data_IF_566176612085
#
_entry.id   IF_566176612085
#
_cell.length_a   1.000
_cell.length_b   1.000
_cell.length_c   1.000
_cell.angle_alpha   90.00
_cell.angle_beta   90.00
_cell.angle_gamma   90.00
#
_symmetry.space_group_name_H-M   'P 1'
#
loop_
_entity.id
_entity.type
_entity.pdbx_description
1 polymer ?
#
# COMPACT_ATOMS: atom_id res chain seq x y z
N UNK A 1 -11.55 -39.42 -63.28
CA UNK A 1 -10.43 -39.12 -63.22
C UNK A 1 -9.89 -39.08 -61.53
N UNK A 2 -9.57 -39.75 -60.70
CA UNK A 2 -9.27 -39.41 -59.41
C UNK A 2 -9.59 -38.69 -58.42
N UNK A 3 -9.61 -38.81 -57.40
CA UNK A 3 -9.14 -39.76 -55.71
C UNK A 3 -9.92 -39.69 -54.84
N UNK A 4 -10.41 -40.24 -54.03
CA UNK A 4 -10.41 -40.53 -52.46
C UNK A 4 -9.74 -39.71 -52.08
N UNK A 5 -10.03 -39.54 -50.94
CA UNK A 5 -10.38 -39.26 -48.84
C UNK A 5 -10.93 -38.85 -47.92
N UNK A 6 -11.35 -39.85 -47.01
CA UNK A 6 -12.21 -39.42 -45.75
C UNK A 6 -12.18 -39.11 -44.45
N UNK A 7 -13.24 -38.45 -44.07
CA UNK A 7 -13.30 -38.31 -42.38
C UNK A 7 -12.85 -39.74 -41.80
N UNK A 8 -12.35 -39.52 -40.73
CA UNK A 8 -12.74 -40.59 -39.42
C UNK A 8 -11.98 -39.92 -38.35
N UNK A 9 -13.19 -40.35 -37.22
CA UNK A 9 -13.21 -40.01 -35.89
C UNK A 9 -12.67 -40.47 -34.80
N UNK A 10 -12.37 -40.64 -33.20
CA UNK A 10 -11.17 -40.55 -32.42
C UNK A 10 -11.51 -42.32 -32.02
N UNK A 11 -10.02 -42.67 -31.27
CA UNK A 11 -10.05 -43.97 -30.61
C UNK A 11 -9.87 -43.84 -29.53
N UNK A 12 -10.77 -44.15 -27.83
CA UNK A 12 -10.40 -44.26 -26.66
C UNK A 12 -10.01 -45.88 -26.74
N UNK A 13 -9.26 -46.06 -25.72
CA UNK A 13 -9.56 -47.44 -25.14
C UNK A 13 -8.13 -47.41 -24.22
N UNK A 14 -8.80 -47.40 -23.05
CA UNK A 14 -8.82 -48.67 -21.88
C UNK A 14 -7.66 -49.37 -21.05
N UNK A 15 -7.43 -48.58 -19.48
CA UNK A 15 -6.90 -49.95 -18.65
C UNK A 15 -5.53 -50.51 -18.75
N UNK A 16 -4.51 -50.42 -17.73
CA UNK A 16 -4.73 -50.44 -16.35
C UNK A 16 -3.78 -51.39 -15.85
N UNK A 17 -4.00 -51.40 -14.51
CA UNK A 17 -2.85 -52.19 -13.62
C UNK A 17 -1.49 -52.80 -13.01
N UNK A 18 -1.37 -52.24 -12.36
CA UNK A 18 -0.40 -52.30 -11.16
C UNK A 18 0.63 -53.57 -10.93
N UNK A 19 2.11 -53.55 -10.84
CA UNK A 19 2.77 -54.53 -9.76
C UNK A 19 3.91 -53.80 -9.37
N UNK A 20 4.29 -52.90 -8.32
CA UNK A 20 4.91 -53.95 -7.16
C UNK A 20 6.22 -54.87 -6.99
N UNK A 21 7.06 -54.10 -6.29
CA UNK A 21 8.10 -54.72 -6.04
C UNK A 21 8.89 -54.30 -5.08
N UNK A 22 9.01 -55.00 -4.07
CA UNK A 22 9.57 -55.13 -2.80
C UNK A 22 11.35 -54.63 -2.19
N UNK A 23 12.01 -54.11 -1.78
CA UNK A 23 13.28 -53.88 -1.70
C UNK A 23 13.76 -52.92 0.09
N UNK A 24 12.96 -54.11 1.73
CA UNK A 24 13.61 -53.46 2.32
C UNK A 24 15.14 -53.77 2.84
N UNK A 25 15.87 -53.53 3.33
CA UNK A 25 17.02 -54.10 4.27
C UNK A 25 17.43 -52.37 4.74
N UNK A 26 17.81 -51.95 6.35
CA UNK A 26 17.85 -52.56 7.40
C UNK A 26 18.08 -51.59 8.64
N UNK A 27 17.91 -51.76 9.26
CA UNK A 27 18.04 -52.31 11.17
C UNK A 27 19.35 -51.19 11.77
N UNK A 28 19.37 -49.94 12.56
CA UNK A 28 19.28 -50.32 13.97
C UNK A 28 19.57 -49.21 14.82
N UNK A 29 19.60 -49.32 15.96
CA UNK A 29 18.50 -47.77 16.80
C UNK A 29 19.42 -47.07 18.00
N UNK A 30 18.55 -46.50 18.50
CA UNK A 30 19.16 -46.17 20.00
C UNK A 30 19.70 -44.27 19.84
N UNK A 31 19.26 -43.61 20.69
CA UNK A 31 18.04 -43.58 21.89
C UNK A 31 17.98 -41.85 22.51
N UNK A 32 17.09 -41.70 22.87
CA UNK A 32 17.00 -40.61 24.40
C UNK A 32 18.25 -39.96 24.33
N UNK A 33 17.81 -38.31 24.55
CA UNK A 33 17.68 -37.92 25.94
C UNK A 33 17.92 -35.94 25.40
N UNK A 34 16.55 -35.39 26.17
CA UNK A 34 16.59 -33.88 26.54
C UNK A 34 16.73 -34.28 27.95
N UNK A 35 16.63 -33.19 29.18
CA UNK A 35 16.78 -31.60 29.03
C UNK A 35 17.92 -30.67 29.95
N UNK A 36 17.76 -29.44 29.79
CA UNK A 36 18.42 -28.26 30.34
C UNK A 36 19.68 -27.84 30.04
N UNK A 37 20.00 -26.72 29.87
CA UNK A 37 19.79 -25.63 30.95
C UNK A 37 19.64 -24.07 30.30
N UNK A 38 19.01 -23.15 30.99
CA UNK A 38 19.34 -21.71 31.30
C UNK A 38 20.42 -21.26 31.86
N UNK A 39 21.03 -20.30 31.20
CA UNK A 39 22.06 -19.55 32.22
C UNK A 39 21.11 -18.09 32.89
N UNK A 40 20.97 -17.89 33.99
CA UNK A 40 20.77 -16.57 35.07
C UNK A 40 21.87 -16.45 35.36
N UNK A 41 22.40 -14.98 34.61
CA UNK A 41 23.27 -13.53 35.21
C UNK A 41 23.00 -12.22 35.54
N UNK A 42 22.26 -12.50 36.76
CA UNK A 42 22.53 -10.71 37.22
C UNK A 42 23.76 -9.92 37.61
N UNK A 43 23.75 -8.70 36.95
CA UNK A 43 24.89 -8.20 37.68
C UNK A 43 24.11 -6.63 37.66
N UNK A 44 24.37 -6.22 39.09
CA UNK A 44 23.86 -4.95 39.51
C UNK A 44 24.82 -3.74 39.95
N UNK A 45 24.31 -2.68 39.04
CA UNK A 45 24.14 -1.50 39.74
C UNK A 45 25.66 -0.83 39.67
N UNK A 46 26.03 0.54 39.15
CA UNK A 46 25.40 1.43 40.24
C UNK A 46 25.03 2.80 39.19
N UNK A 47 24.48 3.78 39.47
CA UNK A 47 24.29 5.17 39.39
C UNK A 47 24.87 5.94 39.41
N UNK A 48 24.95 7.48 39.26
CA UNK A 48 25.37 8.33 39.53
C UNK A 48 23.91 9.43 39.65
N UNK A 49 24.22 9.98 40.79
CA UNK A 49 23.15 11.17 41.39
C UNK A 49 24.09 12.10 41.26
N UNK A 50 24.09 13.55 40.75
CA UNK A 50 24.93 14.28 41.01
C UNK A 50 24.79 15.32 39.96
N UNK A 51 24.52 16.53 39.27
CA UNK A 51 24.67 17.83 39.68
C UNK A 51 23.80 18.72 39.08
N UNK A 52 22.51 19.14 39.74
CA UNK A 52 22.00 20.15 39.35
C UNK A 52 22.88 21.61 39.61
N UNK A 53 23.32 21.88 37.64
CA UNK A 53 23.29 23.21 37.52
C UNK A 53 21.87 24.32 37.49
N UNK A 54 22.05 24.76 38.65
CA UNK A 54 21.47 26.05 38.23
C UNK A 54 21.93 27.54 37.55
N UNK A 55 20.79 27.59 36.18
CA UNK A 55 21.30 28.73 35.30
C UNK A 55 20.00 29.77 35.77
N UNK A 56 20.99 31.08 36.30
CA UNK A 56 20.64 31.89 36.73
C UNK A 56 19.06 32.89 36.09
N UNK A 57 18.51 33.43 36.67
CA UNK A 57 17.28 34.17 36.11
C UNK A 57 17.59 35.71 35.33
N UNK A 58 17.62 35.53 33.67
CA UNK A 58 17.56 36.89 33.19
C UNK A 58 15.60 36.95 33.47
N UNK A 59 16.18 38.16 34.06
CA UNK A 59 14.74 39.26 33.91
C UNK A 59 14.54 39.97 32.91
N UNK A 60 14.37 40.01 31.63
CA UNK A 60 14.29 41.05 30.79
C UNK A 60 12.24 41.50 30.57
N UNK A 61 12.01 42.38 31.05
CA UNK A 61 10.77 42.69 30.86
C UNK A 61 10.12 42.60 29.33
N UNK A 62 8.76 42.28 29.76
CA UNK A 62 7.54 42.56 28.85
C UNK A 62 7.71 44.45 28.32
N UNK A 63 8.48 44.20 27.19
CA UNK A 63 8.00 45.87 26.63
C UNK A 63 6.28 45.18 25.12
N UNK A 64 5.07 45.88 25.61
CA UNK A 64 4.26 46.07 24.77
C UNK A 64 4.99 47.01 23.68
N UNK A 65 4.59 46.34 22.07
CA UNK A 65 4.83 47.51 21.05
C UNK A 65 3.67 47.34 21.04
N UNK A 66 2.78 48.52 21.08
CA UNK A 66 1.64 48.97 20.30
C UNK A 66 1.88 49.04 18.88
N UNK A 67 1.44 48.09 18.25
CA UNK A 67 1.91 49.05 16.41
C UNK A 67 0.37 49.06 15.94
N UNK A 68 1.05 50.69 15.85
CA UNK A 68 -0.34 51.56 15.16
C UNK A 68 -0.54 50.65 13.67
N UNK A 69 -1.56 50.63 13.27
CA UNK A 69 -2.03 51.07 11.96
C UNK A 69 -1.51 51.65 10.69
N UNK A 70 -0.85 50.73 10.23
CA UNK A 70 -0.78 51.71 8.62
C UNK A 70 -1.06 50.82 7.56
N UNK A 71 -2.33 51.48 7.05
CA UNK A 71 -2.49 51.57 5.30
C UNK A 71 -1.75 52.17 4.45
N UNK A 72 -1.21 50.75 3.58
CA UNK A 72 -0.29 51.61 2.73
C UNK A 72 0.22 50.48 1.75
N UNK A 73 -0.29 49.71 0.78
CA UNK A 73 0.61 49.12 -0.56
C UNK A 73 1.33 47.92 -0.22
N UNK A 74 0.61 46.56 0.21
CA UNK A 74 1.18 45.01 -0.19
C UNK A 74 0.01 44.65 -0.25
N UNK A 75 0.37 43.84 -1.27
CA UNK A 75 -0.47 42.71 -2.36
C UNK A 75 -0.25 41.24 -1.39
N UNK A 76 -1.51 40.87 -1.01
CA UNK A 76 -1.90 39.38 0.30
C UNK A 76 -0.64 38.45 -1.02
N UNK A 77 0.33 37.80 -0.61
CA UNK A 77 0.75 36.89 -0.83
C UNK A 77 -0.38 35.54 -0.51
N UNK A 78 -0.74 35.30 -1.90
CA UNK A 78 -1.86 33.97 -2.00
C UNK A 78 -0.47 32.70 -1.87
N UNK A 79 -0.15 32.65 -0.46
CA UNK A 79 0.38 31.40 0.12
C UNK A 79 -1.02 30.25 0.26
N UNK A 80 -1.22 29.57 -0.63
CA UNK A 80 -1.82 28.59 -0.50
C UNK A 80 -1.08 27.15 0.60
N UNK A 81 -0.94 27.87 2.02
CA UNK A 81 -0.66 26.67 2.49
C UNK A 81 -1.36 25.53 2.46
N UNK A 82 -0.80 24.23 1.99
CA UNK A 82 -1.46 22.89 2.07
C UNK A 82 -2.48 23.09 3.14
N UNK A 83 -3.90 22.36 2.76
CA UNK A 83 -5.10 23.51 3.93
C UNK A 83 -4.91 22.82 5.12
N UNK A 84 -4.71 23.06 6.14
CA UNK A 84 -4.63 23.25 7.82
C UNK A 84 -5.11 21.58 7.93
N UNK A 85 -3.79 21.29 8.20
CA UNK A 85 -4.20 19.35 8.91
C UNK A 85 -5.49 20.06 9.84
N UNK A 86 -6.50 18.96 9.37
CA UNK A 86 -6.71 18.32 10.16
C UNK A 86 -6.25 17.92 11.39
N UNK A 87 -6.38 18.59 12.67
CA UNK A 87 -6.10 18.14 13.93
C UNK A 87 -6.84 16.36 14.24
N UNK A 88 -5.64 15.68 14.25
CA UNK A 88 -6.26 14.06 14.12
C UNK A 88 -7.67 13.89 15.14
N UNK A 89 -8.58 13.71 14.22
CA UNK A 89 -9.95 13.32 14.42
C UNK A 89 -9.70 12.41 15.95
N UNK A 90 -10.44 12.69 16.87
CA UNK A 90 -10.13 11.95 17.75
C UNK A 90 -11.02 10.64 16.99
N UNK A 91 -10.37 8.84 17.61
CA UNK A 91 -10.49 7.97 17.35
C UNK A 91 -11.76 7.40 18.03
N UNK A 92 -13.17 7.77 17.41
CA UNK A 92 -14.37 7.80 17.73
C UNK A 92 -15.21 8.21 17.03
N UNK A 93 -16.91 7.72 16.78
CA UNK A 93 -17.42 8.50 16.43
C UNK A 93 -18.71 9.26 16.86
N UNK A 94 -18.43 10.64 17.08
CA UNK A 94 -18.96 11.66 17.71
C UNK A 94 -20.64 11.89 17.89
N UNK A 95 -21.24 11.64 18.97
CA UNK A 95 -22.67 10.94 19.07
C UNK A 95 -22.94 9.56 19.27
N UNK A 96 -22.55 8.85 18.75
CA UNK A 96 -22.48 7.56 18.54
C UNK A 96 -22.95 6.70 19.79
N UNK A 97 -23.94 6.02 20.30
CA UNK A 97 -24.75 5.44 21.42
C UNK A 97 -24.74 4.28 21.06
N UNK A 98 -24.12 2.89 21.05
CA UNK A 98 -24.60 1.66 21.19
C UNK A 98 -25.50 1.09 22.16
N UNK A 99 -26.80 0.49 21.26
CA UNK A 99 -27.26 -0.41 22.01
C UNK A 99 -26.77 -1.32 22.66
N UNK A 100 -27.60 -1.79 23.39
CA UNK A 100 -27.03 -2.90 24.35
C UNK A 100 -26.76 -4.05 23.53
N UNK A 101 -27.92 -4.28 22.68
CA UNK A 101 -28.25 -5.51 21.53
C UNK A 101 -27.15 -5.10 20.27
N UNK A 102 -26.92 -4.71 20.07
CA UNK A 102 -26.22 -3.79 19.00
C UNK A 102 -24.85 -5.10 18.62
N UNK A 103 -24.46 -5.18 17.45
CA UNK A 103 -23.53 -6.47 17.09
C UNK A 103 -22.45 -5.60 16.85
N UNK A 104 -20.70 -5.82 16.61
CA UNK A 104 -19.94 -4.95 15.83
C UNK A 104 -19.13 -6.36 15.51
N UNK A 105 -19.71 -6.57 14.32
CA UNK A 105 -18.70 -6.98 13.34
C UNK A 105 -17.87 -6.46 12.55
N UNK A 106 -16.15 -7.50 12.68
CA UNK A 106 -15.25 -7.13 11.70
C UNK A 106 -15.36 -7.88 10.12
N UNK A 107 -14.68 -7.46 9.41
CA UNK A 107 -14.70 -7.95 7.57
C UNK A 107 -13.77 -7.59 7.10
N UNK A 108 -13.23 -8.52 6.12
CA UNK A 108 -12.30 -7.87 5.13
C UNK A 108 -11.11 -9.05 4.57
N UNK A 109 -10.14 -8.50 3.97
CA UNK A 109 -8.97 -9.69 3.51
C UNK A 109 -7.63 -8.86 3.59
N UNK A 110 -6.84 -9.79 3.17
CA UNK A 110 -5.34 -8.75 2.03
C UNK A 110 -6.05 -7.93 0.96
N UNK A 111 -7.01 -8.39 0.09
CA UNK A 111 -7.62 -7.16 -1.01
C UNK A 111 -8.86 -8.32 -1.21
N UNK A 112 -9.36 -7.87 -2.01
CA UNK A 112 -10.66 -8.63 -2.95
C UNK A 112 -10.03 -8.13 -4.39
N UNK A 113 -11.23 -8.34 -5.14
CA UNK A 113 -11.43 -8.78 -6.61
C UNK A 113 -10.41 -7.53 -7.36
N UNK A 114 -9.47 -7.93 -8.18
CA UNK A 114 -9.05 -7.05 -9.00
C UNK A 114 -10.09 -5.91 -9.77
N UNK A 115 -9.94 -5.05 -9.51
CA UNK A 115 -10.63 -3.90 -10.86
C UNK A 115 -9.69 -3.21 -11.74
N UNK A 116 -8.09 -3.52 -11.93
CA UNK A 116 -7.18 -3.50 -13.53
C UNK A 116 -7.31 -1.98 -13.00
N UNK A 117 -7.68 -1.03 -12.33
CA UNK A 117 -7.39 0.32 -11.94
C UNK A 117 -6.54 0.64 -10.80
N UNK A 118 -6.27 1.91 -10.78
CA UNK A 118 -6.06 2.75 -9.55
C UNK A 118 -7.06 3.71 -8.86
N UNK A 119 -7.05 3.96 -7.47
CA UNK A 119 -7.79 4.64 -7.15
C UNK A 119 -6.89 5.28 -6.02
N UNK A 120 -5.99 5.20 -5.70
CA UNK A 120 -4.69 6.42 -5.28
C UNK A 120 -3.80 6.74 -5.88
N UNK A 121 -2.73 6.67 -5.33
CA UNK A 121 -0.99 6.74 -5.52
C UNK A 121 -0.35 5.88 -5.16
N UNK A 122 -1.26 4.87 -4.49
CA UNK A 122 0.28 3.79 -3.95
C UNK A 122 0.93 2.93 -4.81
N UNK A 123 0.61 3.03 -6.22
CA UNK A 123 1.31 2.39 -7.25
C UNK A 123 0.50 0.65 -7.93
N UNK A 124 -0.63 0.39 -6.50
CA UNK A 124 -1.33 -0.80 -6.76
C UNK A 124 -2.26 -0.75 -7.66
N UNK A 125 -2.74 -1.67 -8.28
CA UNK A 125 -4.12 -2.02 -8.63
C UNK A 125 -5.18 -1.94 -7.21
N UNK A 126 -6.07 -1.45 -7.79
CA UNK A 126 -8.04 -1.71 -6.67
C UNK A 126 -8.32 -2.29 -6.81
N UNK A 127 -8.99 -2.91 -5.78
CA UNK A 127 -9.78 -3.87 -5.69
C UNK A 127 -10.97 -3.86 -5.16
N UNK A 128 -11.88 -4.52 -5.11
CA UNK A 128 -13.45 -4.40 -4.91
C UNK A 128 -13.79 -5.36 -3.93
N UNK A 129 -14.53 -5.40 -2.89
CA UNK A 129 -15.07 -6.06 -1.56
C UNK A 129 -16.69 -5.82 -1.97
N UNK A 130 -17.74 -6.82 -1.97
CA UNK A 130 -19.13 -7.00 -2.12
C UNK A 130 -19.09 -7.13 -0.52
N UNK A 131 -19.85 -6.20 0.10
CA UNK A 131 -20.07 -6.74 1.67
C UNK A 131 -21.99 -6.80 1.65
N UNK A 132 -22.35 -8.07 1.83
CA UNK A 132 -23.71 -8.41 1.86
C UNK A 132 -24.08 -8.65 3.65
N UNK A 133 -24.48 -7.50 4.38
CA UNK A 133 -25.10 -7.43 5.71
C UNK A 133 -26.35 -7.60 5.77
N UNK A 134 -26.59 -8.85 6.48
CA UNK A 134 -27.80 -9.59 6.91
C UNK A 134 -27.95 -10.00 8.17
N UNK A 135 -28.46 -9.21 8.82
CA UNK A 135 -28.78 -8.96 10.21
C UNK A 135 -29.89 -8.19 10.63
N UNK A 136 -30.97 -8.38 10.53
CA UNK A 136 -32.46 -7.91 11.01
C UNK A 136 -33.01 -8.01 12.66
N UNK A 137 -31.93 -8.89 13.11
CA UNK A 137 -32.84 -8.82 14.37
C UNK A 137 -31.89 -7.78 15.40
N UNK A 138 -31.10 -7.02 15.33
CA UNK A 138 -30.61 -6.35 15.53
C UNK A 138 -29.40 -5.71 14.97
N UNK A 139 -29.69 -4.07 15.48
CA UNK A 139 -28.46 -3.25 14.80
C UNK A 139 -26.80 -3.71 14.70
N UNK A 140 -26.46 -3.08 13.90
CA UNK A 140 -24.74 -3.64 13.58
C UNK A 140 -23.86 -2.47 13.41
N UNK A 141 -22.72 -2.55 13.86
CA UNK A 141 -21.70 -1.81 13.44
C UNK A 141 -20.24 -2.17 12.78
N UNK A 142 -19.76 -2.02 11.45
CA UNK A 142 -18.61 -2.67 10.78
C UNK A 142 -17.19 -2.09 11.38
N UNK A 143 -16.36 -3.01 11.40
CA UNK A 143 -15.01 -2.87 11.32
C UNK A 143 -14.48 -3.79 10.12
N UNK A 144 -14.25 -2.70 8.94
CA UNK A 144 -13.89 -3.12 7.79
C UNK A 144 -12.23 -3.17 7.16
N UNK A 145 -11.48 -4.17 7.05
CA UNK A 145 -10.03 -3.73 6.56
C UNK A 145 -9.67 -4.43 5.49
N UNK A 146 -8.75 -4.15 4.43
CA UNK A 146 -7.77 -4.61 3.39
C UNK A 146 -6.72 -3.77 3.33
N UNK A 147 -5.56 -4.30 2.81
CA UNK A 147 -4.49 -4.13 2.91
C UNK A 147 -4.18 -3.30 1.69
N UNK A 148 -4.19 -3.46 0.93
CA UNK A 148 -4.75 -3.02 -0.87
C UNK A 148 -5.49 -2.05 -0.97
N UNK A 149 -5.94 -0.71 -2.00
CA UNK A 149 -6.79 0.05 -1.87
C UNK A 149 -7.98 -0.58 -2.25
N UNK A 150 -8.93 -0.35 -1.75
CA UNK A 150 -10.32 -1.78 -1.76
C UNK A 150 -11.73 -0.15 -1.77
N UNK A 151 -12.39 -0.76 -2.98
CA UNK A 151 -13.85 -0.53 -3.00
C UNK A 151 -14.44 -0.91 -2.09
N UNK A 152 -15.05 -0.78 -1.34
CA UNK A 152 -15.91 -1.27 -0.18
C UNK A 152 -17.61 -1.30 -0.67
N UNK A 153 -18.30 -2.32 -1.71
CA UNK A 153 -19.50 -2.06 -2.17
C UNK A 153 -20.81 -2.68 -1.30
N UNK A 154 -21.48 -1.98 -0.57
CA UNK A 154 -22.18 -2.72 0.74
C UNK A 154 -23.65 -2.35 0.08
N UNK A 155 -24.01 -3.58 0.71
CA UNK A 155 -25.71 -3.81 0.83
C UNK A 155 -26.14 -4.45 1.61
N UNK A 156 -27.54 -4.52 2.42
CA UNK A 156 -27.78 -5.23 3.40
C UNK A 156 -29.76 -5.87 3.43
N UNK A 157 -29.41 -6.38 3.80
CA UNK A 157 -31.04 -7.19 3.99
C UNK A 157 -32.28 -6.49 4.45
N UNK A 158 -33.43 -6.45 4.13
CA UNK A 158 -34.36 -5.42 4.67
C UNK A 158 -34.40 -6.33 6.57
N UNK A 159 -34.70 -4.83 6.87
CA UNK A 159 -34.42 -4.77 8.30
C UNK A 159 -33.27 -4.92 9.09
N UNK A 160 -32.01 -4.68 8.54
CA UNK A 160 -30.91 -4.60 8.60
C UNK A 160 -30.61 -3.26 9.40
N UNK A 161 -30.40 -2.69 10.30
CA UNK A 161 -29.80 -1.10 11.01
C UNK A 161 -28.38 -1.33 10.34
N UNK A 162 -27.41 -0.76 10.09
CA UNK A 162 -26.28 0.10 10.11
C UNK A 162 -25.71 1.27 10.80
N UNK A 163 -25.49 0.86 11.71
CA UNK A 163 -25.26 2.20 12.85
C UNK A 163 -23.90 2.76 12.56
N UNK A 164 -23.07 2.31 11.96
CA UNK A 164 -21.76 3.14 12.15
C UNK A 164 -20.79 1.74 11.65
N UNK A 165 -19.88 2.91 10.38
CA UNK A 165 -18.68 1.94 9.71
C UNK A 165 -16.96 2.51 9.74
N UNK A 166 -16.66 1.66 10.49
CA UNK A 166 -15.20 2.01 10.71
C UNK A 166 -14.20 1.01 9.19
N UNK A 167 -13.78 1.86 8.56
CA UNK A 167 -12.79 0.95 7.28
C UNK A 167 -11.02 1.38 8.12
N UNK A 168 -10.25 0.63 7.53
CA UNK A 168 -8.92 0.56 7.60
C UNK A 168 -8.14 0.08 6.52
N UNK A 169 -7.15 0.30 6.66
CA UNK A 169 -6.46 -0.52 5.66
C UNK A 169 -4.53 0.35 5.27
N UNK A 170 -4.47 -0.46 4.15
CA UNK A 170 -2.73 -0.28 4.03
C UNK A 170 -2.88 1.32 3.27
N UNK A 171 -3.35 1.01 2.06
CA UNK A 171 -3.77 1.85 1.17
C UNK A 171 -5.25 2.23 1.01
N UNK A 172 -5.45 3.04 0.32
CA UNK A 172 -6.98 3.76 -0.08
C UNK A 172 -7.85 3.47 0.24
N UNK A 173 -9.02 3.46 0.89
CA UNK A 173 -10.23 2.98 1.74
C UNK A 173 -11.14 3.77 1.14
N UNK A 174 -12.28 2.59 0.36
CA UNK A 174 -13.61 3.81 -0.47
C UNK A 174 -14.92 3.29 -0.05
N UNK A 175 -15.81 3.37 0.66
CA UNK A 175 -16.92 3.32 0.78
C UNK A 175 -18.05 3.47 0.08
N UNK A 176 -18.75 2.77 -0.41
CA UNK A 176 -20.21 3.17 -1.58
C UNK A 176 -21.16 2.02 -1.11
N UNK A 177 -22.27 2.21 -0.87
CA UNK A 177 -23.59 1.72 -0.84
C UNK A 177 -24.28 2.16 0.56
N UNK A 178 -23.52 2.81 0.83
CA UNK A 178 -24.31 2.86 2.85
C UNK A 178 -25.28 4.02 2.61
N UNK A 179 -25.79 4.59 2.75
CA UNK A 179 -27.17 5.82 3.66
C UNK A 179 -25.83 7.09 3.74
N UNK A 180 -26.18 8.03 3.48
CA UNK A 180 -25.32 9.52 3.79
C UNK A 180 -25.68 9.51 5.47
N UNK A 181 -26.54 9.24 6.33
CA UNK A 181 -27.36 9.50 7.50
C UNK A 181 -26.18 8.21 8.45
N UNK A 182 -25.67 7.20 7.38
CA UNK A 182 -24.57 6.92 8.88
C UNK A 182 -22.71 7.02 8.53
N UNK A 183 -22.88 6.92 9.89
CA UNK A 183 -21.73 7.66 10.19
C UNK A 183 -20.41 6.51 9.78
N UNK A 184 -19.69 7.09 8.77
CA UNK A 184 -18.35 6.11 8.26
C UNK A 184 -17.08 6.96 8.75
N UNK A 185 -16.04 6.15 8.75
CA UNK A 185 -14.82 6.48 9.42
C UNK A 185 -13.82 6.08 8.61
N UNK A 186 -12.54 6.38 8.04
CA UNK A 186 -11.95 6.02 7.35
C UNK A 186 -10.28 6.19 7.55
N UNK A 187 -9.78 5.13 8.56
CA UNK A 187 -8.25 5.39 8.94
C UNK A 187 -7.23 4.26 8.44
N UNK A 188 -6.21 4.86 7.58
CA UNK A 188 -5.48 4.15 6.61
C UNK A 188 -4.18 4.03 6.86
N UNK A 189 -2.92 3.11 6.87
CA UNK A 189 -1.55 3.92 6.96
C UNK A 189 -0.87 4.97 6.20
N UNK A 190 -1.51 5.26 4.63
CA UNK A 190 -1.27 6.46 3.87
C UNK A 190 -2.21 7.63 4.53
N UNK A 191 -3.26 7.77 4.63
CA UNK A 191 -3.69 9.06 5.13
C UNK A 191 -3.52 9.15 6.79
N UNK A 192 -2.87 8.45 7.54
CA UNK A 192 -2.38 8.37 8.76
C UNK A 192 -3.82 9.11 9.70
N UNK A 193 -4.98 8.18 9.62
CA UNK A 193 -5.71 8.51 10.15
C UNK A 193 -5.89 8.17 11.38
N UNK A 194 -7.13 8.89 12.56
CA UNK A 194 -6.74 8.75 14.40
C UNK A 194 -6.94 7.63 14.50
N UNK A 195 -7.33 6.68 14.11
CA UNK A 195 -7.52 4.76 14.53
C UNK A 195 -6.93 4.24 13.96
N UNK A 196 -5.40 4.51 13.91
CA UNK A 196 -4.06 3.39 13.11
C UNK A 196 -4.76 3.40 11.94
N UNK A 197 -3.41 1.83 11.87
CA UNK A 197 -4.43 1.13 10.44
C UNK A 197 -4.65 -0.56 11.01
N UNK A 198 -5.25 -1.38 10.31
CA UNK A 198 -5.89 -2.79 10.38
C UNK A 198 -6.02 -2.68 9.02
N UNK A 199 -5.83 -4.67 8.70
CA UNK A 199 -6.97 -4.96 8.04
C UNK A 199 -6.99 -6.44 8.30
N UNK A 200 -8.26 -6.48 8.32
CA UNK A 200 -9.08 -7.90 8.50
C UNK A 200 -8.64 -9.34 7.61
N UNK A 201 -7.90 -10.09 8.94
CA UNK A 201 -7.23 -11.48 8.09
C UNK A 201 -7.31 -12.42 9.06
N UNK A 202 -7.74 -14.11 9.19
CA UNK A 202 -7.37 -14.78 9.86
C UNK A 202 -6.51 -14.67 11.47
N UNK A 203 -5.09 -14.45 10.57
CA UNK A 203 -3.99 -14.21 11.09
C UNK A 203 -3.78 -13.34 11.64
N UNK A 204 -4.43 -11.98 11.90
CA UNK A 204 -4.64 -10.56 12.46
C UNK A 204 -5.74 -10.15 13.13
N UNK A 205 -6.74 -11.65 13.24
CA UNK A 205 -7.98 -11.10 14.49
C UNK A 205 -8.13 -10.63 15.90
N UNK A 206 -7.16 -10.96 16.39
CA UNK A 206 -6.11 -10.81 17.45
C UNK A 206 -6.07 -9.45 17.95
N UNK A 207 -5.72 -8.64 16.65
CA UNK A 207 -5.27 -6.98 16.36
C UNK A 207 -6.62 -6.56 16.65
N UNK A 208 -7.45 -6.57 16.36
CA UNK A 208 -8.89 -6.06 16.33
C UNK A 208 -9.90 -5.87 17.31
N UNK A 209 -9.62 -6.26 18.39
CA UNK A 209 -10.54 -6.31 19.52
C UNK A 209 -9.82 -4.86 20.47
N UNK A 210 -8.40 -4.50 20.41
CA UNK A 210 -7.82 -3.33 20.90
C UNK A 210 -8.55 -2.22 20.40
N UNK A 211 -8.43 -2.01 19.36
CA UNK A 211 -9.25 -0.59 18.12
C UNK A 211 -10.80 -1.05 18.12
N UNK A 212 -11.61 -1.93 18.62
CA UNK A 212 -12.75 -2.27 18.76
C UNK A 212 -12.86 -1.09 20.34
N UNK A 213 -12.16 -1.86 21.10
CA UNK A 213 -12.70 -1.66 22.37
C UNK A 213 -12.42 0.23 22.31
N UNK A 214 -11.53 0.96 21.81
CA UNK A 214 -11.28 2.22 21.78
C UNK A 214 -12.29 3.41 21.23
N UNK A 215 -12.73 2.33 20.29
CA UNK A 215 -13.83 3.44 19.37
C UNK A 215 -15.01 3.42 19.35
N UNK A 216 -15.53 2.08 19.86
CA UNK A 216 -16.45 1.47 20.08
C UNK A 216 -16.97 1.12 21.80
N UNK A 217 -16.21 1.05 22.82
CA UNK A 217 -15.88 0.49 24.19
C UNK A 217 -16.36 -0.67 23.91
N UNK A 218 -16.35 -1.65 23.37
CA UNK A 218 -16.96 -3.16 23.20
C UNK A 218 -15.88 -3.83 22.47
N UNK A 219 -15.41 -5.23 22.64
CA UNK A 219 -15.19 -6.03 21.46
C UNK A 219 -15.66 -6.30 20.11
N UNK A 220 -15.42 -6.60 19.18
CA UNK A 220 -15.83 -7.14 18.08
C UNK A 220 -16.43 -8.53 18.50
N UNK A 221 -17.89 -9.24 18.09
CA UNK A 221 -18.85 -10.21 18.15
C UNK A 221 -18.17 -11.43 17.44
N UNK A 222 -17.99 -10.84 16.15
CA UNK A 222 -17.64 -11.99 15.26
C UNK A 222 -16.31 -11.60 13.67
N UNK A 223 -15.36 -12.42 13.40
CA UNK A 223 -14.48 -11.77 11.98
C UNK A 223 -15.15 -12.61 11.19
N UNK A 224 -15.56 -12.47 9.52
CA UNK A 224 -15.94 -12.47 8.65
C UNK A 224 -14.92 -12.53 7.11
N UNK A 225 -13.85 -13.35 7.24
CA UNK A 225 -12.99 -13.47 6.25
C UNK A 225 -13.89 -13.38 4.94
N UNK A 226 -13.27 -12.23 3.88
CA UNK A 226 -13.43 -12.16 2.78
C UNK A 226 -13.22 -13.06 2.29
N UNK A 227 -13.89 -13.79 0.71
CA UNK A 227 -13.42 -14.93 0.16
C UNK A 227 -13.91 -14.13 -1.51
N UNK A 228 -12.60 -14.10 -2.51
CA UNK A 228 -13.13 -13.61 -3.76
C UNK A 228 -13.82 -12.77 -3.72
N UNK A 229 -13.27 -11.47 -3.36
CA UNK A 229 -14.05 -9.98 -3.22
C UNK A 229 -15.29 -9.89 -3.20
N UNK A 230 -15.86 -11.11 -2.14
CA UNK A 230 -17.18 -11.32 -1.47
C UNK A 230 -17.27 -11.50 0.25
N UNK A 231 -17.99 -11.16 0.80
CA UNK A 231 -18.34 -11.27 2.29
C UNK A 231 -20.01 -11.31 2.83
N UNK A 232 -19.97 -12.27 3.25
CA UNK A 232 -21.81 -12.26 4.04
C UNK A 232 -21.35 -12.00 5.70
N UNK A 233 -21.67 -10.90 6.45
CA UNK A 233 -21.70 -10.56 7.43
C UNK A 233 -23.33 -10.94 8.32
N UNK A 234 -22.70 -11.42 9.64
CA UNK A 234 -24.75 -11.98 10.19
C UNK A 234 -24.96 -13.72 9.48
N UNK A 235 -26.08 -13.31 9.47
CA UNK A 235 -27.00 -14.75 9.12
C UNK A 235 -26.63 -14.83 7.86
N UNK A 236 -26.24 -16.33 7.29
CA UNK A 236 -26.57 -16.60 5.69
C UNK A 236 -27.48 -16.22 4.93
N UNK A 237 -27.24 -15.85 3.37
CA UNK A 237 -28.57 -15.43 2.80
C UNK A 237 -29.22 -16.87 2.19
N UNK A 238 -30.36 -16.88 2.69
CA UNK A 238 -30.99 -17.29 1.01
C UNK A 238 -31.96 -17.12 0.06
N UNK A 239 -32.19 -17.54 -0.44
CA UNK A 239 -32.91 -16.98 -1.83
C UNK A 239 -33.94 -15.87 -1.57
N UNK A 240 -34.69 -16.07 -0.66
CA UNK A 240 -35.68 -15.30 -0.57
C UNK A 240 -35.04 -14.01 0.14
N UNK A 241 -33.72 -13.88 0.55
CA UNK A 241 -33.18 -12.63 1.03
C UNK A 241 -32.57 -11.59 -0.26
N UNK A 242 -33.48 -10.44 -0.18
CA UNK A 242 -33.80 -9.66 -0.78
C UNK A 242 -32.26 -8.19 -0.10
N UNK A 243 -31.48 -7.92 -0.78
CA UNK A 243 -30.43 -7.12 -0.46
C UNK A 243 -30.82 -5.65 -1.18
N UNK A 244 -30.84 -4.64 -0.35
CA UNK A 244 -30.74 -3.11 -1.16
C UNK A 244 -29.48 -2.38 -0.71
N UNK A 245 -29.22 -1.68 -1.66
CA UNK A 245 -28.32 -0.67 -0.83
C UNK A 245 -28.68 0.63 -1.20
N UNK A 246 -28.09 2.07 -0.66
CA UNK A 246 -28.51 3.39 -0.82
C UNK A 246 -28.56 3.63 -2.60
N UNK A 247 -29.10 4.53 -2.78
CA UNK A 247 -29.68 5.03 -4.51
C UNK A 247 -28.76 5.62 -4.98
N UNK A 248 -27.26 6.57 -3.61
CA UNK A 248 -26.61 7.80 -4.12
C UNK A 248 -25.36 6.32 -4.44
N UNK A 249 -25.54 5.02 -4.35
CA UNK A 249 -24.18 4.34 -4.36
C UNK A 249 -23.39 4.51 -6.32
N UNK A 250 -22.45 4.85 -5.88
CA UNK A 250 -21.65 5.04 -6.71
C UNK A 250 -21.19 3.87 -7.46
N UNK A 251 -21.17 3.92 -8.59
CA UNK A 251 -20.03 2.61 -9.18
C UNK A 251 -18.36 2.57 -8.82
N UNK A 252 -17.96 1.31 -8.91
CA UNK A 252 -16.71 0.95 -8.57
C UNK A 252 -15.78 1.93 -9.34
N UNK A 253 -16.42 2.09 -10.64
CA UNK A 253 -15.18 2.82 -11.66
C UNK A 253 -15.27 4.08 -11.81
N UNK A 254 -16.34 4.60 -11.17
CA UNK A 254 -16.10 6.71 -10.92
C UNK A 254 -15.04 6.81 -9.63
N UNK A 255 -14.52 5.96 -8.71
CA UNK A 255 -13.27 6.01 -8.04
C UNK A 255 -11.82 5.88 -8.88
N UNK A 256 -12.05 5.35 -10.04
CA UNK A 256 -10.89 5.46 -10.73
C UNK A 256 -9.88 6.67 -11.01
N UNK A 257 -9.08 6.59 -10.60
CA UNK A 257 -7.78 8.02 -10.94
C UNK A 257 -7.60 7.74 -12.24
N UNK A 258 -7.78 9.49 -12.70
CA UNK A 258 -7.50 9.44 -13.87
C UNK A 258 -6.05 8.95 -14.70
N UNK A 259 -5.82 8.71 -15.81
CA UNK A 259 -4.78 8.34 -16.12
C UNK A 259 -3.19 8.89 -16.37
N UNK A 260 -3.31 10.40 -16.27
CA UNK A 260 -2.60 11.31 -15.69
C UNK A 260 -1.74 11.31 -14.60
N UNK A 261 -2.84 10.93 -13.83
CA UNK A 261 -2.49 10.49 -12.17
C UNK A 261 -1.91 9.09 -11.83
N UNK A 262 -2.08 8.25 -12.92
CA UNK A 262 -1.57 6.77 -12.26
C UNK A 262 -0.52 6.80 -11.82
N UNK A 263 -0.21 6.28 -10.98
CA UNK A 263 1.01 5.87 -9.87
C UNK A 263 1.32 4.37 -10.74
N UNK A 264 2.74 4.19 -10.33
CA UNK A 264 3.68 2.81 -10.39
C UNK A 264 3.91 2.65 -11.78
N UNK A 265 4.05 1.34 -12.28
CA UNK A 265 4.03 0.82 -14.02
C UNK A 265 3.03 1.48 -14.34
N UNK A 266 2.00 1.86 -14.20
CA UNK A 266 0.79 2.30 -15.32
C UNK A 266 0.63 4.01 -15.09
N UNK A 267 1.45 4.49 -14.18
CA UNK A 267 1.80 5.88 -14.40
C UNK A 267 3.17 5.75 -15.53
N UNK A 268 4.22 5.04 -15.51
CA UNK A 268 5.38 4.64 -16.46
C UNK A 268 4.72 4.69 -18.10
N UNK A 269 3.49 3.75 -17.98
CA UNK A 269 3.41 3.57 -19.22
C UNK A 269 2.40 4.43 -19.72
N UNK A 270 1.68 5.30 -19.20
CA UNK A 270 1.01 6.44 -19.06
C UNK A 270 1.95 7.77 -20.22
N UNK A 271 3.46 7.75 -19.58
CA UNK A 271 4.36 8.63 -19.56
C UNK A 271 5.04 8.66 -20.29
N UNK A 272 5.27 6.83 -21.21
CA UNK A 272 5.63 6.51 -22.35
C UNK A 272 4.57 6.97 -24.00
N UNK A 273 3.48 6.39 -23.59
CA UNK A 273 2.34 6.79 -24.21
C UNK A 273 2.53 8.49 -24.76
N UNK A 274 2.53 9.20 -23.87
CA UNK A 274 2.28 10.71 -24.24
C UNK A 274 4.24 11.02 -24.61
N UNK A 275 5.08 9.98 -25.28
CA UNK A 275 6.30 10.48 -25.52
C UNK A 275 7.20 11.73 -24.45
N UNK A 276 6.84 11.73 -22.92
CA UNK A 276 7.43 11.97 -21.86
C UNK A 276 9.16 10.80 -21.53
N UNK A 277 8.63 9.80 -21.87
CA UNK A 277 9.42 8.60 -21.40
C UNK A 277 9.37 7.97 -23.09
N UNK A 278 10.75 7.23 -23.05
CA UNK A 278 10.71 6.07 -23.90
C UNK A 278 11.36 5.00 -23.16
N UNK A 279 11.32 3.78 -23.78
CA UNK A 279 12.02 2.60 -22.74
C UNK A 279 13.11 3.08 -22.90
N UNK A 280 14.09 2.35 -22.19
CA UNK A 280 16.07 2.17 -22.41
C UNK A 280 16.35 0.79 -22.90
N UNK A 281 17.38 1.46 -23.42
CA UNK A 281 18.54 0.16 -24.13
C UNK A 281 19.47 -0.40 -23.72
N UNK A 282 20.15 -1.51 -23.93
CA UNK A 282 21.66 -1.13 -23.23
C UNK A 282 22.42 -0.30 -23.42
N UNK A 283 22.72 0.13 -24.92
CA UNK A 283 23.35 1.27 -25.20
C UNK A 283 22.79 2.23 -24.42
N UNK A 284 21.99 2.93 -24.04
CA UNK A 284 21.77 3.85 -22.91
C UNK A 284 22.25 3.96 -21.54
N UNK A 285 22.78 2.53 -20.88
CA UNK A 285 23.45 2.22 -19.89
C UNK A 285 24.90 2.67 -20.30
N UNK A 286 25.20 1.98 -21.51
CA UNK A 286 26.55 1.91 -21.95
C UNK A 286 26.77 3.30 -22.34
N UNK A 287 26.25 4.05 -22.33
CA UNK A 287 26.66 5.67 -22.97
C UNK A 287 26.55 6.62 -21.88
N UNK A 288 26.05 5.74 -20.95
CA UNK A 288 26.57 6.57 -19.65
C UNK A 288 28.16 6.34 -18.87
N UNK A 289 28.10 4.90 -19.18
CA UNK A 289 30.05 4.40 -18.50
C UNK A 289 30.54 5.20 -19.17
N UNK A 290 30.71 5.18 -20.72
CA UNK A 290 31.61 5.82 -21.37
C UNK A 290 31.28 7.03 -21.18
N UNK A 291 30.21 8.40 -20.56
CA UNK A 291 30.55 9.52 -20.26
C UNK A 291 31.53 9.55 -18.94
N UNK A 292 30.86 8.95 -17.96
CA UNK A 292 31.82 9.02 -16.59
C UNK A 292 33.37 8.46 -16.90
N UNK A 293 33.45 7.50 -17.29
CA UNK A 293 34.70 7.20 -17.86
C UNK A 293 35.90 8.32 -18.63
N UNK A 294 34.86 9.17 -19.45
CA UNK A 294 36.15 10.11 -20.16
C UNK A 294 35.49 11.10 -19.06
N UNK A 295 34.90 11.71 -18.16
CA UNK A 295 35.25 12.61 -16.60
C UNK A 295 36.15 12.51 -16.07
N UNK A 296 35.79 10.75 -15.91
CA UNK A 296 37.40 10.81 -14.58
C UNK A 296 38.70 10.41 -15.54
N UNK A 297 39.31 11.07 -16.30
CA UNK A 297 40.37 11.66 -16.47
C UNK A 297 41.58 11.68 -15.45
N UNK A 298 41.20 11.38 -13.88
CA UNK A 298 42.69 11.30 -13.51
C UNK A 298 43.64 10.75 -14.56
N UNK A 299 44.62 11.86 -14.30
CA UNK A 299 46.23 11.21 -14.96
C UNK A 299 46.72 9.51 -14.29
N UNK A 300 45.86 8.90 -14.70
CA UNK A 300 46.14 7.43 -14.24
C UNK A 300 46.94 6.17 -15.65
N UNK A 301 47.73 6.00 -15.46
CA UNK A 301 47.59 5.20 -16.69
C UNK A 301 46.65 3.73 -16.43
N UNK A 302 46.76 3.15 -17.60
CA UNK A 302 45.88 1.79 -17.46
C UNK A 302 46.47 0.39 -16.91
N UNK A 303 45.93 0.23 -16.05
CA UNK A 303 46.10 -1.06 -15.00
C UNK A 303 46.44 -2.37 -15.53
N UNK A 304 47.12 -3.33 -16.15
CA UNK A 304 47.05 -4.27 -17.15
C UNK A 304 46.10 -5.51 -16.12
N UNK A 305 44.91 -6.26 -16.54
CA UNK A 305 44.40 -6.52 -15.72
C UNK A 305 43.25 -6.20 -14.57
N UNK A 306 43.46 -4.87 -15.15
CA UNK A 306 42.14 -3.97 -14.69
C UNK A 306 40.33 -4.40 -14.51
N UNK A 307 39.98 -3.73 -13.52
CA UNK A 307 38.39 -4.30 -13.32
C UNK A 307 37.67 -3.78 -14.46
N UNK A 308 36.88 -4.74 -15.32
CA UNK A 308 36.36 -4.20 -16.39
C UNK A 308 35.26 -3.15 -16.38
N UNK A 309 35.01 -2.82 -17.01
CA UNK A 309 34.04 -1.29 -16.78
C UNK A 309 32.73 -1.98 -15.88
N UNK A 310 32.32 -1.24 -14.97
CA UNK A 310 31.28 -1.88 -14.33
C UNK A 310 29.82 -2.11 -15.74
N UNK A 311 28.89 -2.88 -15.17
CA UNK A 311 27.62 -2.62 -16.06
C UNK A 311 26.01 -2.37 -15.27
N UNK A 312 25.61 -1.40 -15.89
CA UNK A 312 24.38 -1.07 -15.32
C UNK A 312 23.68 -2.25 -15.66
N UNK A 313 22.86 -3.06 -14.88
CA UNK A 313 21.45 -3.78 -15.02
C UNK A 313 20.38 -2.42 -14.46
N UNK A 314 19.33 -2.43 -15.76
CA UNK A 314 18.43 -1.96 -15.71
C UNK A 314 17.20 -2.97 -15.03
N UNK A 315 16.51 -2.08 -14.29
CA UNK A 315 15.57 -2.53 -14.08
C UNK A 315 14.22 -1.74 -14.30
N UNK A 316 13.22 -1.99 -15.42
CA UNK A 316 12.00 -1.30 -15.79
C UNK A 316 12.89 0.25 -16.61
N UNK A 317 13.83 0.09 -17.00
CA UNK A 317 15.24 1.05 -17.97
C UNK A 317 14.18 2.11 -18.50
N UNK A 318 14.12 3.45 -18.34
CA UNK A 318 13.53 4.51 -19.25
C UNK A 318 14.72 5.88 -19.32
N UNK A 319 14.60 6.12 -20.59
CA UNK A 319 14.97 7.30 -21.04
C UNK A 319 14.07 9.11 -20.97
N UNK A 320 14.19 9.91 -20.40
CA UNK A 320 13.68 10.95 -20.33
C UNK A 320 13.60 11.59 -21.47
N UNK A 321 12.52 12.22 -22.06
CA UNK A 321 12.64 12.98 -23.16
C UNK A 321 12.03 14.05 -23.23
N UNK A 322 11.41 14.30 -21.98
CA UNK A 322 10.64 16.23 -21.76
C UNK A 322 10.81 16.23 -20.14
N UNK A 323 10.54 17.54 -19.75
CA UNK A 323 9.94 17.78 -18.14
C UNK A 323 8.83 16.89 -17.91
N UNK A 324 9.23 15.92 -16.62
CA UNK A 324 8.51 14.70 -16.31
C UNK A 324 8.45 14.67 -14.77
N UNK A 325 7.52 14.43 -14.10
CA UNK A 325 7.32 14.27 -12.33
C UNK A 325 7.43 12.49 -12.33
N UNK A 326 7.46 12.22 -11.34
CA UNK A 326 7.96 10.15 -11.28
C UNK A 326 6.60 10.32 -10.49
N UNK A 327 6.13 9.69 -10.70
CA UNK A 327 4.38 8.66 -10.53
C UNK A 327 4.55 8.32 -9.25
N UNK A 328 4.18 8.57 -7.97
CA UNK A 328 4.00 7.88 -7.02
C UNK A 328 4.41 5.89 -7.09
N UNK A 329 4.65 5.17 -6.16
CA UNK A 329 4.54 3.88 -6.16
C UNK A 329 5.82 3.61 -6.66
N UNK A 330 7.04 4.14 -7.27
CA UNK A 330 7.89 3.23 -7.33
C UNK A 330 9.20 2.91 -6.47
N UNK A 331 8.12 2.11 -5.93
CA UNK A 331 9.23 1.33 -5.07
C UNK A 331 9.13 -0.62 -4.74
N UNK A 332 10.25 -1.05 -4.33
CA UNK A 332 10.55 -2.56 -4.66
C UNK A 332 10.61 -3.13 -5.83
N UNK A 333 9.46 -3.57 -6.28
CA UNK A 333 8.91 -4.41 -7.50
C UNK A 333 8.73 -3.40 -8.82
N UNK A 334 8.23 -2.47 -8.44
CA UNK A 334 7.92 -0.98 -9.18
C UNK A 334 9.30 -0.09 -9.05
N UNK A 335 10.21 -0.39 -8.90
CA UNK A 335 11.41 0.89 -9.10
C UNK A 335 11.91 0.78 -10.41
N UNK A 336 12.31 1.76 -11.29
CA UNK A 336 12.63 1.88 -12.38
C UNK A 336 14.12 2.48 -12.29
N UNK A 337 14.55 2.56 -14.03
CA UNK A 337 16.39 3.22 -13.80
C UNK A 337 15.62 4.04 -15.14
N UNK A 338 15.96 5.40 -14.71
CA UNK A 338 16.04 6.42 -15.39
C UNK A 338 17.58 6.90 -16.25
N UNK A 339 17.38 7.49 -17.57
CA UNK A 339 18.73 8.58 -17.81
C UNK A 339 18.10 9.24 -17.95
N UNK A 340 18.99 10.76 -17.66
CA UNK A 340 18.19 12.17 -17.89
C UNK A 340 19.30 12.50 -19.09
N UNK A 341 18.78 12.21 -20.62
CA UNK A 341 19.95 13.06 -21.41
C UNK A 341 20.32 14.44 -21.57
N UNK A 342 21.57 14.88 -21.87
CA UNK A 342 22.19 16.02 -21.73
C UNK A 342 21.06 16.56 -22.37
N UNK A 343 20.85 18.36 -21.55
CA UNK A 343 19.78 19.13 -21.57
C UNK A 343 18.38 18.95 -21.76
N UNK A 344 17.88 17.61 -21.56
CA UNK A 344 16.75 17.22 -20.49
C UNK A 344 16.83 17.87 -19.35
N UNK A 345 15.45 18.31 -18.85
CA UNK A 345 15.44 18.91 -17.27
C UNK A 345 15.31 17.10 -16.61
N UNK A 346 16.11 17.51 -15.14
CA UNK A 346 16.19 16.11 -14.58
C UNK A 346 13.90 16.31 -13.74
N UNK A 347 13.92 14.97 -13.93
CA UNK A 347 12.58 14.80 -13.19
C UNK A 347 12.59 15.27 -11.91
N UNK A 348 11.33 15.57 -11.52
CA UNK A 348 11.18 16.02 -10.16
C UNK A 348 10.01 15.06 -9.85
N UNK A 349 9.41 15.52 -8.67
CA UNK A 349 8.69 14.44 -7.26
C UNK A 349 9.68 13.34 -6.85
N UNK A 350 9.32 12.46 -6.17
CA UNK A 350 9.45 11.58 -5.46
C UNK A 350 10.00 10.08 -6.34
N UNK A 351 11.30 10.27 -6.96
CA UNK A 351 11.68 8.86 -7.33
C UNK A 351 11.19 7.61 -6.94
N UNK A 352 11.13 7.30 -5.09
CA UNK A 352 10.80 6.23 -4.81
C UNK A 352 12.41 4.79 -4.71
N UNK A 353 12.74 4.00 -5.04
CA UNK A 353 13.45 3.57 -4.80
C UNK A 353 14.12 3.17 -6.54
N UNK A 354 13.81 4.15 -7.10
CA UNK A 354 14.85 4.53 -8.39
C UNK A 354 15.70 4.57 -8.65
N UNK A 355 16.41 4.69 -9.53
CA UNK A 355 18.02 5.18 -9.45
C UNK A 355 17.99 5.49 -10.62
N UNK A 356 18.73 7.08 -11.14
CA UNK A 356 18.73 8.56 -11.76
C UNK A 356 20.04 8.35 -12.13
N UNK A 357 20.39 8.48 -13.17
CA UNK A 357 21.66 8.51 -14.12
C UNK A 357 21.51 9.80 -14.79
N UNK A 358 22.29 10.84 -14.05
CA UNK A 358 22.14 12.24 -14.76
C UNK A 358 23.26 13.20 -15.68
N UNK A 359 23.02 13.25 -17.15
CA UNK A 359 23.87 13.47 -17.90
C UNK A 359 24.34 14.59 -18.25
N UNK A 360 23.53 15.91 -17.38
CA UNK A 360 24.13 16.95 -17.03
C UNK A 360 24.68 17.49 -16.29
N UNK A 361 24.74 16.49 -15.23
CA UNK A 361 25.55 16.67 -13.84
C UNK A 361 26.70 15.37 -13.85
N UNK A 362 26.55 14.21 -14.65
CA UNK A 362 27.40 13.06 -14.54
C UNK A 362 26.94 12.28 -13.23
N UNK A 363 25.93 12.78 -12.48
CA UNK A 363 25.89 12.22 -10.85
C UNK A 363 24.78 10.86 -10.83
N UNK A 364 24.68 9.91 -10.03
CA UNK A 364 23.66 8.81 -10.17
C UNK A 364 23.18 9.21 -8.98
N UNK A 365 21.80 8.90 -8.50
CA UNK A 365 20.85 9.17 -7.55
C UNK A 365 20.46 7.87 -7.30
N UNK A 366 19.91 7.18 -6.16
CA UNK A 366 19.09 6.06 -5.44
C UNK A 366 19.84 4.89 -5.26
N UNK A 367 19.28 3.64 -5.15
CA UNK A 367 19.55 2.61 -4.67
C UNK A 367 20.73 2.09 -4.93
N UNK A 368 20.90 2.09 -6.19
CA UNK A 368 21.82 1.59 -7.00
C UNK A 368 23.14 2.48 -7.48
N UNK A 369 22.96 3.43 -6.80
CA UNK A 369 24.14 3.99 -7.69
C UNK A 369 25.29 4.34 -6.90
N UNK A 370 25.58 3.57 -5.96
CA UNK A 370 27.13 2.97 -5.34
C UNK A 370 27.30 1.80 -5.66
N UNK A 371 26.80 0.92 -6.10
CA UNK A 371 27.28 -0.76 -6.37
C UNK A 371 28.23 -0.54 -7.69
N UNK A 372 28.67 0.00 -8.27
CA UNK A 372 29.67 0.40 -9.42
C UNK A 372 31.41 0.38 -8.56
#
# INVERSE_FOLDING_TARGET
MFQHLPRWLPIALIVGVASGCDGSMGLFPRSSADPTEAPTASVQAPSPAGDAMQEPPVATAMTQATVATSDGATKPFAFQAPNATDAPATCSFDGLVLPAEAKLFAAGAYGGRRLDYQIDQSGSEATQIDVAVNHPDAPVVLMLGSYEPTVWNIGWSSGTRILAVLVSGYHRQVVTGLPAGVPTMVSTYDNKGACGYYYVTAEKAGTLNPVARRVFGRPIDMVFPAREGRVVIGSPLTASTALITDQSAKPPQSFRTPDSQQAGPAGLEYAVSQGLLRRASQADADAWLAARAARAVADIPPIAGGRPAGRITMHNGYVVQKAFVFPAGLYGAHSATFFVPKGVPRPTGNAGHSSVYDFNTLDCSGALCNLD
#
